data_IF_611089622474
#
_entry.id   IF_611089622474
#
_cell.length_a   1.000
_cell.length_b   1.000
_cell.length_c   1.000
_cell.angle_alpha   90.00
_cell.angle_beta   90.00
_cell.angle_gamma   90.00
#
_symmetry.space_group_name_H-M   'P 1'
#
loop_
_entity.id
_entity.type
_entity.pdbx_description
1 polymer ?
#
# COMPACT_ATOMS: atom_id res chain seq x y z
N UNK A 1 16.92 -3.33 -15.75
CA UNK A 1 16.19 -4.47 -15.64
C UNK A 1 14.56 -4.31 -15.55
N UNK A 2 13.98 -4.14 -14.80
CA UNK A 2 12.60 -4.45 -14.93
C UNK A 2 12.16 -4.04 -15.98
N UNK A 3 12.19 -3.15 -16.85
CA UNK A 3 12.18 -2.64 -18.46
C UNK A 3 12.16 -3.45 -19.22
N UNK A 4 13.87 -4.43 -19.10
CA UNK A 4 13.92 -5.38 -19.81
C UNK A 4 13.04 -6.56 -19.96
N UNK A 5 12.58 -6.68 -19.13
CA UNK A 5 12.07 -7.95 -18.40
C UNK A 5 10.35 -7.87 -19.22
N UNK A 6 9.96 -6.62 -18.90
CA UNK A 6 8.46 -5.97 -19.24
C UNK A 6 9.06 -6.17 -20.57
N UNK A 7 9.35 -5.78 -21.78
CA UNK A 7 9.83 -5.52 -22.80
C UNK A 7 9.87 -6.73 -23.62
N UNK A 8 9.90 -7.89 -23.28
CA UNK A 8 10.09 -9.50 -23.30
C UNK A 8 9.07 -10.63 -22.67
N UNK A 9 7.95 -9.20 -22.69
CA UNK A 9 6.47 -9.94 -21.97
C UNK A 9 6.90 -10.82 -21.04
N UNK A 10 7.46 -10.11 -19.88
CA UNK A 10 7.13 -10.51 -18.79
C UNK A 10 5.63 -9.96 -17.89
N UNK A 11 4.78 -11.06 -17.30
CA UNK A 11 3.37 -9.86 -17.22
C UNK A 11 3.74 -9.64 -15.75
N UNK A 12 3.16 -7.84 -15.79
CA UNK A 12 3.16 -7.28 -14.36
C UNK A 12 2.53 -7.37 -13.36
N UNK A 13 0.83 -8.14 -13.79
CA UNK A 13 -0.22 -8.29 -12.99
C UNK A 13 0.78 -10.13 -12.26
N UNK A 14 1.86 -10.43 -12.74
CA UNK A 14 2.31 -11.90 -11.65
C UNK A 14 2.08 -11.84 -10.74
N UNK A 15 1.50 -12.36 -9.53
CA UNK A 15 1.63 -12.85 -8.39
C UNK A 15 2.18 -13.93 -7.88
N UNK A 16 2.99 -13.63 -6.94
CA UNK A 16 3.62 -14.83 -6.12
C UNK A 16 4.78 -14.62 -5.09
N UNK A 17 5.28 -15.88 -4.46
CA UNK A 17 6.78 -15.39 -3.67
C UNK A 17 6.65 -14.67 -2.74
N UNK A 18 7.46 -14.13 -1.92
CA UNK A 18 7.36 -13.67 -0.82
C UNK A 18 7.34 -11.97 -1.11
N UNK A 19 7.58 -11.44 -2.15
CA UNK A 19 7.25 -9.72 -2.81
C UNK A 19 5.78 -9.80 -3.36
N UNK A 20 4.54 -10.81 -3.65
CA UNK A 20 3.96 -10.62 -3.93
C UNK A 20 3.76 -10.02 -5.57
N UNK A 21 3.11 -8.79 -5.91
CA UNK A 21 3.26 -8.10 -7.38
C UNK A 21 4.46 -7.32 -7.50
N UNK A 22 4.85 -6.62 -8.57
CA UNK A 22 5.63 -5.71 -8.77
C UNK A 22 5.48 -4.72 -8.58
N UNK A 23 4.14 -4.18 -8.71
CA UNK A 23 3.65 -2.94 -8.62
C UNK A 23 3.59 -2.37 -6.44
N UNK A 24 2.91 -3.46 -6.23
CA UNK A 24 3.11 -3.78 -4.40
C UNK A 24 4.27 -3.62 -4.22
N UNK A 25 5.41 -4.39 -4.69
CA UNK A 25 6.83 -4.21 -4.12
C UNK A 25 7.49 -2.85 -4.32
N UNK A 26 7.00 -2.29 -5.42
CA UNK A 26 8.07 -1.13 -6.01
C UNK A 26 7.37 -0.04 -5.01
N UNK A 27 5.56 -0.05 -4.69
CA UNK A 27 5.23 1.16 -3.96
C UNK A 27 5.44 0.84 -2.53
N UNK A 28 5.90 -0.07 -1.83
CA UNK A 28 6.51 -0.59 -0.47
C UNK A 28 7.89 -0.14 -0.09
N UNK A 29 8.81 -0.26 -1.50
CA UNK A 29 10.41 0.34 -1.29
C UNK A 29 10.37 1.64 -1.92
N UNK A 30 9.59 2.38 -2.05
CA UNK A 30 9.38 4.22 -2.55
C UNK A 30 9.94 3.86 -4.15
N UNK A 31 10.00 2.84 -5.18
CA UNK A 31 11.05 2.93 -5.94
C UNK A 31 10.12 3.53 -7.14
N UNK A 32 9.43 5.42 -7.19
CA UNK A 32 8.62 6.29 -8.12
C UNK A 32 8.69 5.68 -9.51
N UNK A 33 9.82 5.62 -10.00
CA UNK A 33 10.19 5.17 -11.55
C UNK A 33 9.49 3.88 -11.87
N UNK A 34 9.67 2.83 -10.91
CA UNK A 34 9.15 1.82 -11.48
C UNK A 34 7.82 1.48 -11.28
N UNK A 35 7.44 2.25 -10.21
CA UNK A 35 5.69 2.13 -10.13
C UNK A 35 4.94 2.26 -11.31
N UNK A 36 5.74 4.17 -11.81
CA UNK A 36 5.44 4.63 -13.53
C UNK A 36 5.78 3.80 -14.29
N UNK A 37 6.76 3.20 -14.21
CA UNK A 37 6.91 2.05 -15.66
C UNK A 37 6.01 1.29 -15.57
N UNK A 38 5.53 0.43 -14.50
CA UNK A 38 4.75 -0.68 -14.74
C UNK A 38 3.47 -0.54 -14.75
N UNK A 39 2.56 0.80 -14.50
CA UNK A 39 1.14 1.63 -14.96
C UNK A 39 1.79 1.99 -16.20
N UNK A 40 2.34 2.16 -16.84
CA UNK A 40 3.08 2.50 -18.45
C UNK A 40 2.86 1.17 -19.25
N UNK A 41 3.30 0.20 -18.94
CA UNK A 41 3.24 -1.39 -19.41
C UNK A 41 1.78 -1.86 -18.78
N UNK A 42 0.83 -1.50 -18.62
CA UNK A 42 -0.55 -2.06 -18.35
C UNK A 42 -0.78 -2.87 -16.87
N UNK A 43 -0.40 -2.77 -15.88
CA UNK A 43 -0.11 -2.96 -14.50
C UNK A 43 -1.31 -2.86 -14.13
N UNK A 44 -2.20 -3.59 -13.61
CA UNK A 44 -3.72 -2.85 -13.06
C UNK A 44 -3.04 -1.92 -11.46
N UNK A 45 -3.86 -0.64 -11.17
CA UNK A 45 -3.53 -0.12 -10.32
C UNK A 45 -4.06 -1.01 -9.05
N UNK A 46 -5.00 -1.45 -8.99
CA UNK A 46 -5.82 -2.23 -8.23
C UNK A 46 -5.74 -3.41 -7.89
N UNK A 47 -4.55 -3.89 -8.65
CA UNK A 47 -4.20 -5.42 -8.04
C UNK A 47 -4.50 -5.49 -7.08
N UNK A 48 -5.05 -6.73 -6.45
CA UNK A 48 -4.98 -7.39 -4.98
C UNK A 48 -4.14 -8.35 -4.96
N UNK A 49 -2.76 -8.30 -4.11
CA UNK A 49 -2.34 -9.78 -3.54
C UNK A 49 -2.87 -9.72 -2.65
N UNK A 50 -1.13 -10.43 -1.91
CA UNK A 50 -1.39 -10.95 -0.09
C UNK A 50 -1.55 -9.96 0.33
N UNK A 51 -0.23 -9.02 0.15
CA UNK A 51 -0.40 -7.84 0.96
C UNK A 51 -1.12 -5.75 0.51
N UNK A 52 -2.22 -7.09 -0.18
CA UNK A 52 -3.24 -5.88 -0.54
C UNK A 52 -3.01 -5.34 -1.97
N UNK A 53 -3.41 -3.82 -1.77
CA UNK A 53 -2.96 -3.26 -3.22
C UNK A 53 -1.89 -2.23 -3.35
N UNK A 54 -1.21 -1.78 -4.11
CA UNK A 54 0.07 -0.95 -4.30
C UNK A 54 -0.28 0.51 -3.63
N UNK A 55 -1.82 0.93 -3.31
CA UNK A 55 -2.20 2.26 -2.25
C UNK A 55 -1.82 1.78 -0.74
N UNK A 56 -2.27 0.94 -1.10
CA UNK A 56 -2.51 0.40 0.91
C UNK A 56 -0.40 0.08 0.98
N UNK A 57 0.31 -0.34 0.75
CA UNK A 57 1.74 -0.66 0.53
C UNK A 57 2.55 0.36 0.81
N UNK A 58 2.00 1.87 -0.45
CA UNK A 58 2.58 3.03 -0.51
C UNK A 58 2.19 3.75 0.94
N UNK A 59 1.10 3.72 1.74
CA UNK A 59 0.35 4.17 2.75
C UNK A 59 1.41 3.49 3.76
N UNK A 60 1.11 2.29 4.01
CA UNK A 60 2.25 1.48 5.00
C UNK A 60 3.38 2.20 5.28
N UNK A 61 4.28 2.34 4.33
CA UNK A 61 5.51 3.48 4.14
C UNK A 61 5.68 4.51 3.76
N UNK A 62 4.47 5.04 4.16
CA UNK A 62 4.97 6.72 4.47
C UNK A 62 4.84 7.15 2.93
N UNK A 63 5.43 6.42 1.85
CA UNK A 63 5.18 6.74 0.85
C UNK A 63 4.69 8.01 -0.82
N UNK A 64 4.85 9.01 0.27
CA UNK A 64 3.66 10.33 -0.45
C UNK A 64 3.35 10.59 -1.84
N UNK A 65 5.20 10.18 -3.05
CA UNK A 65 4.75 10.34 -3.62
C UNK A 65 4.47 10.12 -4.97
N UNK A 66 4.26 8.16 -4.46
CA UNK A 66 3.77 7.33 -4.82
C UNK A 66 2.32 6.90 -4.76
N UNK A 67 1.90 7.25 -3.37
CA UNK A 67 0.42 7.81 -2.69
C UNK A 67 -0.74 8.68 -3.66
N UNK A 68 -0.14 9.53 -3.95
CA UNK A 68 -0.56 10.76 -4.59
C UNK A 68 -0.49 10.31 -6.40
N UNK A 69 0.45 9.76 -6.38
CA UNK A 69 0.69 8.73 -8.24
C UNK A 69 -0.18 8.26 -8.65
N UNK A 70 -0.06 6.88 -7.59
CA UNK A 70 -1.41 5.85 -7.71
C UNK A 70 -3.09 6.65 -7.37
N UNK A 71 -3.39 7.61 -6.66
CA UNK A 71 -5.09 7.78 -6.89
C UNK A 71 -4.83 8.81 -8.61
N UNK A 72 -3.86 9.20 -9.18
CA UNK A 72 -3.65 10.01 -10.28
C UNK A 72 -3.88 8.73 -10.61
N UNK A 73 -3.99 7.75 -11.03
CA UNK A 73 -3.56 6.83 -11.99
C UNK A 73 -5.03 5.66 -11.54
N UNK A 74 -5.72 6.01 -10.81
CA UNK A 74 -7.88 5.72 -9.99
C UNK A 74 -7.50 4.61 -9.28
N UNK A 75 -6.79 4.52 -8.19
CA UNK A 75 -6.52 3.95 -7.00
C UNK A 75 -8.03 3.85 -6.49
N UNK A 76 -8.26 2.82 -5.67
CA UNK A 76 -9.68 3.00 -5.25
C UNK A 76 -9.20 3.06 -3.80
N UNK A 77 -9.16 3.95 -3.18
CA UNK A 77 -9.24 4.94 -1.29
C UNK A 77 -9.61 3.88 -0.99
N UNK A 78 -10.71 3.19 -0.79
CA UNK A 78 -11.29 2.45 0.15
C UNK A 78 -11.64 0.69 -0.50
N UNK A 79 -10.37 0.61 -1.26
CA UNK A 79 -10.25 -1.04 -1.26
C UNK A 79 -9.58 -1.66 0.00
N UNK A 80 -10.17 -2.62 0.37
CA UNK A 80 -10.29 -3.58 1.06
C UNK A 80 -9.59 -5.22 0.83
N UNK A 81 -9.02 -5.83 1.76
CA UNK A 81 -8.22 -6.65 1.96
C UNK A 81 -6.44 -6.83 1.48
N UNK A 82 -6.33 -8.16 1.89
CA UNK A 82 -4.66 -8.81 2.23
C UNK A 82 -4.20 -8.10 3.75
N UNK A 83 -2.93 -8.34 3.80
CA UNK A 83 -1.99 -7.66 5.05
C UNK A 83 -2.45 -6.65 5.84
N UNK A 84 -2.93 -5.33 5.17
CA UNK A 84 -3.32 -4.43 5.60
C UNK A 84 -5.14 -3.98 5.69
N UNK A 85 -5.35 -4.81 5.55
CA UNK A 85 -7.03 -4.42 5.64
C UNK A 85 -7.50 -3.43 4.59
N UNK A 86 -7.13 -1.80 5.09
CA UNK A 86 -7.46 -1.12 4.38
C UNK A 86 -6.48 0.36 4.52
N UNK A 87 -6.17 1.15 3.31
CA UNK A 87 -4.85 2.25 2.86
C UNK A 87 -5.09 2.51 4.77
N UNK A 88 -6.33 3.23 4.88
CA UNK A 88 -6.18 4.06 5.86
C UNK A 88 -5.61 2.88 7.49
N UNK A 89 -6.12 1.47 7.31
CA UNK A 89 -5.45 0.54 8.33
C UNK A 89 -3.82 0.81 8.24
N UNK A 90 -3.36 0.97 6.79
CA UNK A 90 -2.06 0.72 6.89
C UNK A 90 -1.60 1.96 6.55
N UNK A 91 -1.86 3.19 6.63
CA UNK A 91 -1.10 4.58 7.25
C UNK A 91 -1.68 4.57 8.57
N UNK A 92 -2.28 4.14 9.53
CA UNK A 92 -2.28 4.28 10.77
C UNK A 92 -1.86 3.54 11.25
N UNK A 93 -1.41 2.20 11.27
CA UNK A 93 -0.12 1.01 11.29
C UNK A 93 1.31 1.66 11.11
N UNK A 94 1.40 1.75 9.90
CA UNK A 94 2.44 2.86 9.21
C UNK A 94 3.17 3.97 10.11
N UNK A 95 1.86 4.58 11.29
CA UNK A 95 2.06 5.80 11.91
C UNK A 95 2.65 6.83 10.62
N UNK A 96 1.70 6.83 10.07
CA UNK A 96 2.39 7.57 8.48
C UNK A 96 1.10 8.96 8.46
N UNK A 97 1.29 9.76 9.27
CA UNK A 97 0.20 10.61 9.61
C UNK A 97 -0.28 11.95 8.13
N UNK A 98 0.76 12.40 7.74
CA UNK A 98 0.59 12.66 6.73
C UNK A 98 -0.43 11.86 5.55
N UNK A 99 -0.18 10.54 5.30
CA UNK A 99 -0.63 9.70 4.59
C UNK A 99 -2.56 9.77 5.23
N UNK A 100 -2.52 9.28 6.70
CA UNK A 100 -4.23 9.13 6.81
C UNK A 100 -4.81 10.49 6.44
N UNK A 101 -3.86 12.07 6.95
CA UNK A 101 -4.64 13.35 6.25
C UNK A 101 -4.93 13.19 4.93
N UNK A 102 -4.24 13.02 3.86
CA UNK A 102 -4.82 12.84 2.77
C UNK A 102 -5.51 11.43 2.48
N UNK A 103 -5.52 10.64 3.12
CA UNK A 103 -6.99 9.27 2.76
C UNK A 103 -8.46 10.06 3.07
N UNK A 104 -8.18 10.84 4.46
CA UNK A 104 -9.04 11.05 5.40
C UNK A 104 -9.80 12.25 4.35
N UNK A 105 -8.97 13.29 3.04
CA UNK A 105 -9.35 14.07 2.62
C UNK A 105 -9.83 13.96 1.64
N UNK A 106 -9.53 12.37 0.86
CA UNK A 106 -9.47 11.56 -0.04
C UNK A 106 -11.13 10.87 0.21
N UNK A 107 -11.86 10.88 1.23
CA UNK A 107 -12.64 9.83 1.35
C UNK A 107 -12.73 9.01 1.88
N UNK A 108 -11.71 8.56 2.78
CA UNK A 108 -11.52 6.98 3.18
C UNK A 108 -12.27 7.05 4.03
N UNK A 109 -12.83 5.67 3.96
CA UNK A 109 -13.70 5.55 5.25
C UNK A 109 -13.18 5.24 6.22
N UNK A 110 -13.72 6.19 7.86
CA UNK A 110 -12.80 6.18 8.71
C UNK A 110 -13.15 4.57 9.74
N UNK A 111 -13.89 4.45 9.86
CA UNK A 111 -14.50 3.42 10.07
C UNK A 111 -14.88 1.49 9.55
N UNK A 112 -13.78 1.64 8.66
CA UNK A 112 -13.97 0.48 8.09
C UNK A 112 -13.19 -0.66 8.82
N UNK A 113 -14.16 -2.06 8.78
CA UNK A 113 -13.83 -3.27 9.55
C UNK A 113 -13.37 -4.12 8.68
N UNK A 114 -11.95 -4.08 8.34
CA UNK A 114 -11.05 -5.14 7.66
C UNK A 114 -9.58 -5.39 7.40
N UNK A 115 -9.42 -6.69 7.48
CA UNK A 115 -8.29 -7.40 7.83
C UNK A 115 -7.61 -7.64 9.27
N UNK A 116 -6.61 -8.01 9.32
CA UNK A 116 -6.33 -8.69 11.06
C UNK A 116 -6.61 -7.88 12.11
N UNK A 117 -6.37 -6.18 11.61
CA UNK A 117 -6.69 -4.97 12.86
C UNK A 117 -7.74 -4.25 13.00
N UNK A 118 -9.34 -4.53 12.38
CA UNK A 118 -10.03 -4.30 12.44
C UNK A 118 -10.09 -2.80 12.06
N UNK A 119 -10.56 -1.79 13.08
CA UNK A 119 -10.34 -0.32 12.35
C UNK A 119 -8.65 0.28 12.36
N UNK A 120 -9.01 1.70 11.48
CA UNK A 120 -7.41 2.44 11.59
C UNK A 120 -7.35 2.51 12.86
N UNK A 121 -7.87 2.93 14.25
CA UNK A 121 -7.34 3.53 15.22
C UNK A 121 -7.22 2.18 16.35
N UNK A 122 -7.89 0.90 15.72
CA UNK A 122 -7.14 -0.35 16.49
C UNK A 122 -5.67 -0.86 16.17
N UNK A 123 -5.53 -0.90 14.60
CA UNK A 123 -4.38 -0.58 14.31
C UNK A 123 -2.98 0.63 14.38
N UNK A 124 -3.42 1.36 14.57
CA UNK A 124 -2.56 2.73 15.39
C UNK A 124 -2.35 2.05 17.17
N UNK A 125 -3.35 1.75 17.62
CA UNK A 125 -3.43 1.66 19.10
C UNK A 125 -2.25 0.26 19.03
N UNK A 126 -2.60 -0.59 18.58
CA UNK A 126 -1.68 -1.83 18.25
C UNK A 126 -0.08 -1.81 18.06
N UNK A 127 0.38 -0.88 17.26
CA UNK A 127 1.27 -0.17 17.10
C UNK A 127 2.12 0.29 18.07
N UNK A 128 1.36 1.31 18.85
CA UNK A 128 1.66 1.88 20.18
C UNK A 128 2.19 1.11 20.99
N UNK A 129 1.27 -0.07 21.52
CA UNK A 129 1.26 -1.46 22.59
C UNK A 129 2.95 -1.41 21.90
N UNK A 130 2.95 -2.00 20.73
CA UNK A 130 4.75 -2.60 20.15
C UNK A 130 5.69 -2.08 20.85
N UNK A 131 5.40 -0.91 19.92
CA UNK A 131 7.05 0.25 20.71
C UNK A 131 6.97 0.46 21.73
N UNK A 132 6.38 0.53 22.67
CA UNK A 132 6.29 0.78 23.90
C UNK A 132 7.04 -0.16 24.70
N UNK A 133 6.91 -2.02 24.12
CA UNK A 133 7.65 -3.46 24.93
C UNK A 133 8.83 -3.02 24.20
N UNK A 134 9.09 -2.49 23.36
CA UNK A 134 10.40 -3.06 22.57
C UNK A 134 11.46 -1.84 23.04
N UNK A 135 11.23 -0.01 23.85
CA UNK A 135 11.63 0.42 24.28
C UNK A 135 12.48 0.06 25.86
N UNK A 136 11.37 -0.76 26.66
CA UNK A 136 11.88 -1.15 27.76
C UNK A 136 13.18 -2.26 28.37
N UNK A 137 13.42 -2.71 27.24
CA UNK A 137 14.53 -3.66 26.90
C UNK A 137 16.23 -2.92 26.29
#
# INVERSE_FOLDING_TARGET
IVKLLLDKGADGNSQGGEYGMALQSAAFQGHREIVQLLLEKGADVNAQGEYGTALQAAAFRGKREIFELLLGKGAYVNSQGGKYGTALQAAARGNEREIVELLLSNGAEINSQAGEYGTALQAAAYRGHQRNRSAAY
#
